data_IF_513534161803
#
_entry.id   IF_513534161803
#
_cell.length_a   1.000
_cell.length_b   1.000
_cell.length_c   1.000
_cell.angle_alpha   90.00
_cell.angle_beta   90.00
_cell.angle_gamma   90.00
#
_symmetry.space_group_name_H-M   'P 1'
#
loop_
_entity.id
_entity.type
_entity.pdbx_description
1 polymer ?
#
# COMPACT_ATOMS: atom_id res chain seq x y z
N UNK A 1 -18.71 -8.15 -14.64
CA UNK A 1 -19.06 -7.30 -13.44
C UNK A 1 -18.61 -5.89 -13.72
N UNK A 2 -17.15 -5.88 -13.48
CA UNK A 2 -16.68 -4.68 -13.29
C UNK A 2 -16.75 -4.01 -14.58
N UNK A 3 -16.09 -4.60 -15.93
CA UNK A 3 -16.45 -4.03 -17.08
C UNK A 3 -17.69 -3.06 -17.33
N UNK A 4 -18.45 -3.54 -16.97
CA UNK A 4 -19.71 -3.20 -17.12
C UNK A 4 -20.12 -2.17 -16.55
N UNK A 5 -19.61 -1.70 -15.07
CA UNK A 5 -19.47 -0.55 -14.41
C UNK A 5 -18.31 0.58 -15.03
N UNK A 6 -17.01 0.24 -15.52
CA UNK A 6 -16.09 0.79 -16.25
C UNK A 6 -17.27 1.43 -17.37
N UNK A 7 -17.66 0.68 -17.94
CA UNK A 7 -18.36 1.50 -19.11
C UNK A 7 -19.60 2.40 -18.98
N UNK A 8 -20.24 2.38 -18.03
CA UNK A 8 -21.28 3.03 -17.22
C UNK A 8 -20.65 4.52 -17.42
N UNK A 9 -19.36 4.59 -16.55
CA UNK A 9 -19.02 5.25 -15.94
C UNK A 9 -18.32 6.38 -17.20
N UNK A 10 -17.40 5.41 -18.32
CA UNK A 10 -17.12 5.97 -19.44
C UNK A 10 -17.95 6.81 -19.96
N UNK A 11 -19.26 6.38 -20.18
CA UNK A 11 -20.28 6.92 -20.68
C UNK A 11 -20.98 8.62 -19.87
N UNK A 12 -20.69 8.52 -18.29
CA UNK A 12 -21.50 9.16 -17.38
C UNK A 12 -20.01 10.37 -17.78
N UNK A 13 -18.73 10.16 -17.74
CA UNK A 13 -17.58 10.84 -17.65
C UNK A 13 -17.80 11.58 -19.66
N UNK A 14 -17.96 10.88 -20.73
CA UNK A 14 -18.58 11.85 -22.22
C UNK A 14 -18.84 12.13 -22.15
N UNK A 15 -20.31 12.08 -21.58
CA UNK A 15 -21.36 13.10 -20.98
C UNK A 15 -21.14 14.67 -20.36
N UNK A 16 -19.92 14.18 -19.23
CA UNK A 16 -20.09 15.38 -18.54
C UNK A 16 -19.15 15.81 -19.38
N UNK A 17 -17.76 15.66 -19.80
CA UNK A 17 -17.20 16.46 -21.10
C UNK A 17 -17.68 17.22 -22.20
N UNK A 18 -18.65 16.38 -22.83
CA UNK A 18 -20.03 17.45 -23.68
C UNK A 18 -20.21 18.13 -22.99
N UNK A 19 -20.70 18.42 -21.88
CA UNK A 19 -21.39 19.68 -21.06
C UNK A 19 -20.35 20.28 -20.67
N UNK A 20 -18.92 20.18 -20.60
CA UNK A 20 -18.06 21.16 -19.82
C UNK A 20 -16.70 20.62 -20.58
N UNK A 21 -16.68 21.09 -22.07
CA UNK A 21 -15.68 20.71 -23.45
C UNK A 21 -14.03 21.23 -22.88
N UNK A 22 -14.27 22.21 -21.83
CA UNK A 22 -13.16 23.26 -21.31
C UNK A 22 -12.24 23.13 -19.82
N UNK A 23 -13.01 21.63 -19.31
CA UNK A 23 -12.75 21.14 -18.28
C UNK A 23 -11.68 20.00 -18.44
N UNK A 24 -10.33 20.33 -17.79
CA UNK A 24 -9.40 19.65 -18.03
C UNK A 24 -9.83 17.71 -17.39
N UNK A 25 -10.21 18.26 -16.07
CA UNK A 25 -11.13 16.94 -15.08
C UNK A 25 -11.76 15.92 -16.32
N UNK A 26 -12.36 16.27 -16.97
CA UNK A 26 -13.25 15.05 -17.64
C UNK A 26 -12.49 14.33 -18.24
N UNK A 27 -11.63 14.82 -19.26
CA UNK A 27 -10.74 14.74 -19.63
C UNK A 27 -9.53 13.19 -19.02
N UNK A 28 -9.04 13.86 -17.89
CA UNK A 28 -8.02 13.21 -16.97
C UNK A 28 -8.80 11.81 -17.02
N UNK A 29 -10.66 12.02 -16.29
CA UNK A 29 -11.31 11.03 -15.83
C UNK A 29 -11.51 9.77 -17.05
N UNK A 30 -11.91 10.58 -18.05
CA UNK A 30 -11.54 9.60 -19.17
C UNK A 30 -10.23 8.65 -19.19
N UNK A 31 -9.45 9.37 -19.13
CA UNK A 31 -8.27 8.83 -19.66
C UNK A 31 -7.38 7.70 -18.70
N UNK A 32 -7.99 8.10 -17.00
CA UNK A 32 -7.67 6.73 -16.13
C UNK A 32 -8.98 5.17 -16.28
N UNK A 33 -10.26 5.88 -16.88
CA UNK A 33 -10.75 4.98 -17.18
C UNK A 33 -10.58 4.16 -18.20
N UNK A 34 -10.01 4.88 -19.41
CA UNK A 34 -9.27 3.58 -20.70
C UNK A 34 -8.25 3.21 -20.22
N UNK A 35 -7.24 3.59 -18.90
CA UNK A 35 -6.10 2.64 -18.53
C UNK A 35 -6.59 1.58 -17.78
N UNK A 36 -7.59 1.95 -16.95
CA UNK A 36 -8.28 0.65 -16.30
C UNK A 36 -8.97 -0.50 -17.60
N UNK A 37 -9.83 -0.17 -18.90
CA UNK A 37 -10.07 -0.93 -19.66
C UNK A 37 -9.12 -1.15 -20.59
N UNK A 38 -6.98 -0.95 -20.31
CA UNK A 38 -6.14 -1.57 -21.43
C UNK A 38 -6.24 -0.88 -22.75
N UNK A 39 -7.16 0.44 -22.59
CA UNK A 39 -6.81 1.33 -24.11
C UNK A 39 -6.08 2.16 -23.78
N UNK A 40 -4.71 2.13 -23.93
CA UNK A 40 -3.77 2.89 -23.54
C UNK A 40 -3.56 3.96 -24.53
N UNK A 41 -3.94 3.93 -25.76
CA UNK A 41 -3.48 4.69 -26.57
C UNK A 41 -4.45 6.19 -26.75
N UNK A 42 -6.00 5.67 -26.00
CA UNK A 42 -7.20 6.84 -25.98
C UNK A 42 -7.18 7.05 -24.78
N UNK A 43 -6.30 6.27 -23.90
CA UNK A 43 -5.94 7.17 -22.34
C UNK A 43 -4.96 8.16 -22.61
N UNK A 44 -3.97 8.23 -23.95
CA UNK A 44 -2.97 8.93 -23.74
C UNK A 44 -3.45 10.22 -25.06
N UNK A 45 -4.51 10.17 -25.42
CA UNK A 45 -5.38 11.02 -26.30
C UNK A 45 -6.05 11.84 -25.03
N UNK A 46 -6.53 11.26 -24.50
CA UNK A 46 -7.34 12.28 -23.36
C UNK A 46 -6.57 12.88 -22.37
N UNK A 47 -5.52 12.48 -21.55
CA UNK A 47 -4.16 13.18 -20.97
C UNK A 47 -3.86 14.27 -21.70
N UNK A 48 -3.49 13.90 -23.46
CA UNK A 48 -2.80 14.79 -23.84
C UNK A 48 -4.21 16.00 -23.41
N UNK A 49 -5.35 15.55 -24.41
CA UNK A 49 -6.65 16.85 -24.30
C UNK A 49 -6.37 17.20 -23.13
N UNK A 50 -6.52 16.97 -21.69
CA UNK A 50 -6.46 17.48 -20.34
C UNK A 50 -5.17 18.86 -20.24
N UNK A 51 -4.30 18.36 -21.23
CA UNK A 51 -3.07 19.16 -20.67
C UNK A 51 -3.13 20.25 -21.66
N UNK A 52 -3.63 20.09 -22.93
CA UNK A 52 -3.97 21.24 -24.08
C UNK A 52 -4.65 22.28 -23.32
N UNK A 53 -6.17 21.77 -22.36
CA UNK A 53 -7.03 22.71 -21.67
C UNK A 53 -6.00 23.42 -20.81
N UNK A 54 -5.23 22.36 -20.03
CA UNK A 54 -4.13 23.21 -18.72
C UNK A 54 -3.24 22.47 -19.03
N UNK A 55 -2.34 23.39 -19.47
CA UNK A 55 -0.72 22.59 -19.28
C UNK A 55 -0.36 22.47 -17.94
N UNK A 56 -0.92 23.23 -16.60
CA UNK A 56 -0.54 22.91 -15.36
C UNK A 56 -1.45 21.54 -14.72
N UNK A 57 -2.00 21.18 -15.13
CA UNK A 57 -2.83 20.29 -14.45
C UNK A 57 -2.04 18.54 -14.32
N UNK A 58 -1.27 18.98 -13.59
CA UNK A 58 -0.32 17.99 -12.65
C UNK A 58 -0.86 16.26 -12.82
N UNK A 59 -1.83 16.23 -12.65
CA UNK A 59 -2.26 14.42 -12.73
C UNK A 59 -2.35 13.93 -14.02
N UNK A 60 -2.46 15.00 -14.99
CA UNK A 60 -2.90 14.91 -16.50
C UNK A 60 -0.68 14.36 -16.46
N UNK A 61 -0.15 15.49 -15.80
CA UNK A 61 1.30 14.97 -16.51
C UNK A 61 1.68 13.35 -15.65
N UNK A 62 1.08 13.00 -14.45
CA UNK A 62 1.42 12.06 -13.91
C UNK A 62 0.54 10.32 -14.63
N UNK A 63 -0.64 10.87 -15.34
CA UNK A 63 -1.26 10.13 -15.96
C UNK A 63 -0.39 9.40 -17.10
N UNK A 64 0.05 10.44 -17.90
CA UNK A 64 1.25 10.73 -18.78
C UNK A 64 2.64 9.55 -18.67
N UNK A 65 3.23 9.67 -17.46
CA UNK A 65 4.05 8.80 -17.12
C UNK A 65 3.82 7.75 -16.50
N UNK A 66 2.76 7.47 -15.92
CA UNK A 66 1.83 5.48 -15.73
C UNK A 66 1.42 5.07 -17.18
N UNK A 67 0.93 5.97 -18.22
CA UNK A 67 0.98 5.25 -19.17
C UNK A 67 2.35 4.89 -19.82
N UNK A 68 3.19 5.65 -20.00
CA UNK A 68 4.54 5.85 -20.70
C UNK A 68 4.94 4.42 -20.07
N UNK A 69 5.07 4.18 -18.44
CA UNK A 69 4.96 2.84 -17.81
C UNK A 69 4.73 1.90 -18.17
N UNK A 70 3.32 1.55 -18.47
CA UNK A 70 2.32 0.56 -18.70
C UNK A 70 2.73 0.19 -19.80
N UNK A 71 3.13 1.14 -21.16
CA UNK A 71 3.82 0.32 -22.30
C UNK A 71 5.09 0.17 -22.69
N UNK A 72 6.15 -0.02 -21.14
CA UNK A 72 7.27 -0.88 -21.11
C UNK A 72 8.00 0.92 -21.80
N UNK A 73 7.71 2.14 -21.62
CA UNK A 73 8.98 3.05 -22.50
C UNK A 73 9.06 3.77 -21.37
N UNK A 74 10.29 2.97 -20.53
CA UNK A 74 10.45 2.95 -19.35
C UNK A 74 11.34 5.04 -19.30
N UNK A 75 12.87 4.67 -20.42
CA UNK A 75 12.84 6.10 -20.73
C UNK A 75 12.06 7.56 -20.70
N UNK A 76 11.24 7.16 -21.25
CA UNK A 76 10.21 8.25 -21.54
C UNK A 76 9.76 8.35 -20.67
N UNK A 77 9.42 7.24 -19.87
CA UNK A 77 8.79 7.96 -18.73
C UNK A 77 9.43 8.77 -17.31
N UNK A 78 10.98 8.08 -17.04
CA UNK A 78 12.12 8.72 -16.64
C UNK A 78 12.28 10.22 -17.13
N UNK A 79 12.06 10.30 -18.47
CA UNK A 79 12.40 11.89 -19.13
C UNK A 79 11.62 12.52 -18.57
N UNK A 80 10.38 11.91 -18.63
CA UNK A 80 9.24 13.03 -18.88
C UNK A 80 8.80 13.14 -17.24
N UNK A 81 9.23 12.46 -16.40
CA UNK A 81 9.40 12.18 -14.67
C UNK A 81 9.88 13.78 -14.52
N UNK A 82 11.23 13.76 -15.57
CA UNK A 82 12.13 15.27 -15.22
C UNK A 82 11.83 16.29 -16.19
N UNK A 83 11.18 16.39 -16.80
CA UNK A 83 10.57 17.56 -17.33
C UNK A 83 9.50 18.16 -16.47
N UNK A 84 8.64 17.31 -16.07
CA UNK A 84 7.73 17.49 -14.73
C UNK A 84 8.23 17.16 -13.35
N UNK A 85 9.25 17.74 -13.14
CA UNK A 85 9.56 17.57 -12.21
C UNK A 85 9.43 18.82 -10.98
N UNK A 86 9.20 19.98 -11.37
CA UNK A 86 8.64 21.01 -11.07
C UNK A 86 7.25 20.76 -10.24
N UNK A 87 6.36 20.44 -11.51
CA UNK A 87 4.58 20.36 -11.05
C UNK A 87 4.81 19.30 -9.80
N UNK A 88 5.52 17.85 -10.39
CA UNK A 88 5.40 16.65 -9.19
C UNK A 88 5.67 17.29 -7.71
N UNK A 89 6.80 17.79 -7.63
CA UNK A 89 7.43 18.71 -6.36
C UNK A 89 6.65 19.53 -5.63
N UNK A 90 5.59 20.15 -5.98
CA UNK A 90 4.66 21.52 -5.99
C UNK A 90 4.25 20.37 -4.53
N UNK A 91 3.28 19.15 -4.58
CA UNK A 91 2.69 18.68 -3.64
C UNK A 91 3.22 17.59 -2.82
N UNK A 92 3.52 17.13 -1.67
CA UNK A 92 3.20 15.54 -1.33
C UNK A 92 2.89 14.86 -2.08
N UNK A 93 1.37 14.93 -2.56
CA UNK A 93 0.30 13.77 -2.80
C UNK A 93 1.17 13.80 -4.22
N UNK A 94 1.56 14.48 -5.01
CA UNK A 94 1.97 13.99 -6.28
C UNK A 94 3.53 13.12 -6.30
N UNK A 95 4.14 12.96 -5.74
CA UNK A 95 5.20 12.70 -5.04
C UNK A 95 4.93 11.28 -4.69
N UNK A 96 3.58 10.93 -3.88
CA UNK A 96 3.55 9.63 -2.96
C UNK A 96 2.65 8.73 -4.30
N UNK A 97 1.89 9.74 -5.55
CA UNK A 97 1.25 9.17 -6.25
C UNK A 97 1.98 8.66 -7.10
N UNK A 98 3.30 8.77 -7.68
CA UNK A 98 4.14 8.64 -8.48
C UNK A 98 5.09 7.40 -8.04
N UNK A 99 5.02 7.42 -6.24
CA UNK A 99 5.85 6.19 -5.48
C UNK A 99 4.36 5.22 -5.64
N UNK A 100 3.65 5.29 -5.80
CA UNK A 100 1.98 4.10 -5.95
C UNK A 100 1.98 3.70 -7.49
N UNK A 101 2.18 4.53 -8.22
CA UNK A 101 1.93 4.00 -9.89
C UNK A 101 3.24 3.21 -9.99
N UNK A 102 4.68 3.48 -9.75
CA UNK A 102 5.50 2.94 -10.30
C UNK A 102 5.50 1.30 -9.40
N UNK A 103 5.28 1.68 -8.02
CA UNK A 103 4.89 0.60 -7.08
C UNK A 103 4.75 -0.20 -7.43
N UNK A 104 3.07 -0.11 -8.03
CA UNK A 104 1.96 -1.12 -8.21
C UNK A 104 2.40 -1.62 -9.10
N UNK A 105 3.22 -1.52 -10.18
CA UNK A 105 3.77 -2.33 -10.51
C UNK A 105 4.73 -3.52 -10.55
N UNK A 106 5.09 -3.45 -9.50
CA UNK A 106 6.04 -4.87 -8.46
C UNK A 106 5.77 -5.51 -9.23
N UNK A 107 4.71 -6.60 -8.85
CA UNK A 107 3.48 -7.99 -9.22
C UNK A 107 3.38 -7.93 -10.25
N UNK A 108 3.43 -7.00 -11.16
CA UNK A 108 2.99 -7.28 -12.58
C UNK A 108 3.66 -7.96 -13.46
N UNK A 109 3.16 -8.87 -14.10
CA UNK A 109 3.84 -10.14 -15.13
C UNK A 109 5.18 -8.82 -16.16
N UNK A 110 5.04 -7.92 -16.75
CA UNK A 110 5.50 -7.14 -17.39
C UNK A 110 6.87 -7.01 -16.73
N UNK A 111 6.69 -6.73 -15.33
CA UNK A 111 8.09 -6.98 -14.50
C UNK A 111 9.15 -8.16 -13.92
N UNK A 112 8.15 -8.74 -13.61
CA UNK A 112 8.44 -10.27 -13.37
C UNK A 112 9.34 -10.95 -14.62
N UNK A 113 10.66 -11.20 -14.28
CA UNK A 113 11.39 -11.97 -15.50
C UNK A 113 11.00 -13.41 -15.93
N UNK A 114 10.52 -13.85 -15.12
CA UNK A 114 9.67 -15.71 -14.88
C UNK A 114 8.17 -15.39 -15.77
N UNK A 115 7.71 -14.12 -15.76
CA UNK A 115 6.38 -14.04 -16.31
C UNK A 115 6.22 -13.20 -18.00
N UNK A 116 7.43 -12.74 -18.06
CA UNK A 116 7.51 -11.22 -19.16
C UNK A 116 8.11 -12.57 -20.53
N UNK A 117 7.09 -11.87 -21.32
CA UNK A 117 7.49 -12.19 -23.24
C UNK A 117 9.02 -11.53 -23.43
N UNK A 118 9.22 -12.48 -24.39
CA UNK A 118 11.11 -12.04 -24.96
C UNK A 118 10.86 -10.66 -25.23
N UNK A 119 10.21 -10.11 -25.84
CA UNK A 119 10.10 -8.62 -26.35
C UNK A 119 10.04 -7.72 -24.94
N UNK A 120 9.33 -7.75 -24.02
CA UNK A 120 9.43 -7.32 -22.68
C UNK A 120 11.08 -7.33 -22.20
N UNK A 121 11.55 -8.75 -21.96
CA UNK A 121 12.66 -9.15 -21.20
C UNK A 121 13.93 -8.01 -21.73
N UNK A 122 13.75 -7.54 -23.26
CA UNK A 122 14.87 -7.05 -23.89
C UNK A 122 14.90 -5.49 -23.71
N UNK A 123 13.14 -4.70 -23.43
CA UNK A 123 13.44 -3.42 -23.01
C UNK A 123 13.42 -2.84 -21.78
N UNK A 124 13.31 -4.21 -21.11
CA UNK A 124 13.80 -3.89 -19.40
C UNK A 124 15.24 -4.12 -19.44
N UNK A 125 16.22 -4.93 -19.95
CA UNK A 125 17.42 -4.76 -19.97
C UNK A 125 18.34 -4.00 -20.73
N UNK A 126 17.85 -3.56 -21.80
CA UNK A 126 18.12 -2.31 -22.35
C UNK A 126 17.61 -0.84 -21.39
N UNK A 127 16.65 -0.74 -20.85
CA UNK A 127 16.47 0.07 -19.48
C UNK A 127 17.45 0.14 -18.46
N UNK A 128 17.79 -1.02 -18.14
CA UNK A 128 19.17 -1.45 -16.76
C UNK A 128 20.40 -0.95 -17.26
N UNK A 129 20.63 -1.44 -18.76
CA UNK A 129 22.10 -0.91 -19.17
C UNK A 129 22.22 0.18 -19.08
N UNK A 130 20.93 1.42 -19.43
CA UNK A 130 21.15 2.63 -19.68
C UNK A 130 20.97 3.36 -18.07
N UNK A 131 20.45 3.06 -16.92
CA UNK A 131 20.04 3.36 -15.58
C UNK A 131 20.62 3.95 -15.23
N UNK A 132 22.03 2.71 -15.06
CA UNK A 132 23.40 3.15 -14.25
C UNK A 132 23.83 4.91 -14.65
N UNK A 133 23.80 4.88 -15.67
CA UNK A 133 24.28 6.41 -16.44
C UNK A 133 23.40 7.59 -16.11
N UNK A 134 21.94 6.69 -16.51
CA UNK A 134 20.90 8.22 -16.00
C UNK A 134 20.73 8.41 -14.54
N UNK A 135 21.47 7.24 -13.84
CA UNK A 135 21.04 7.45 -12.39
C UNK A 135 22.31 8.18 -11.58
N UNK A 136 23.20 8.27 -12.12
CA UNK A 136 24.86 9.42 -12.24
C UNK A 136 24.05 10.66 -12.27
N UNK A 137 23.07 11.25 -13.58
CA UNK A 137 22.36 12.27 -13.71
C UNK A 137 21.66 12.84 -12.97
N UNK A 138 21.03 12.04 -12.66
CA UNK A 138 19.33 12.17 -11.97
C UNK A 138 19.19 10.88 -10.65
N UNK A 139 20.20 11.24 -9.64
CA UNK A 139 20.06 10.59 -8.35
C UNK A 139 18.71 10.64 -7.96
N UNK A 140 17.47 11.55 -8.24
CA UNK A 140 16.60 11.60 -7.04
C UNK A 140 15.32 11.38 -8.25
N UNK A 141 15.66 11.00 -9.12
CA UNK A 141 14.54 10.56 -9.96
C UNK A 141 13.39 9.56 -9.85
N UNK A 142 12.16 9.55 -8.99
CA UNK A 142 11.90 8.91 -8.09
C UNK A 142 11.25 7.15 -9.39
N UNK A 143 11.13 7.64 -10.30
CA UNK A 143 10.35 6.83 -11.08
C UNK A 143 11.67 5.95 -11.66
N UNK A 144 12.79 6.34 -12.03
CA UNK A 144 14.13 5.79 -12.22
C UNK A 144 14.47 4.82 -10.89
N UNK A 145 14.53 5.57 -10.02
CA UNK A 145 15.00 4.72 -8.49
C UNK A 145 14.19 3.73 -8.35
N UNK A 146 12.64 3.49 -8.60
CA UNK A 146 11.78 2.57 -8.28
C UNK A 146 11.85 1.68 -9.45
N UNK A 147 11.73 1.82 -10.40
CA UNK A 147 11.96 0.63 -11.70
C UNK A 147 12.72 0.44 -11.45
N UNK A 148 14.65 0.90 -10.71
CA UNK A 148 15.70 0.13 -10.51
C UNK A 148 15.81 -0.68 -9.21
N UNK A 149 14.74 -0.61 -8.34
CA UNK A 149 14.41 -1.14 -6.87
C UNK A 149 13.86 -2.71 -7.93
N UNK A 150 12.40 -2.32 -8.59
CA UNK A 150 12.42 -3.64 -8.78
C UNK A 150 12.50 -4.44 -9.62
N UNK A 151 13.34 -3.94 -10.84
CA UNK A 151 14.54 -4.91 -11.39
C UNK A 151 15.75 -5.67 -10.60
N UNK A 152 15.91 -5.07 -9.81
CA UNK A 152 16.65 -5.95 -8.44
C UNK A 152 16.27 -6.68 -7.29
N UNK A 153 15.39 -6.58 -7.36
CA UNK A 153 13.90 -7.68 -6.43
C UNK A 153 14.03 -8.86 -7.11
N UNK A 154 13.66 -8.62 -8.04
CA UNK A 154 13.48 -9.79 -9.36
C UNK A 154 14.23 -10.16 -9.59
N UNK A 155 15.66 -9.77 -9.55
CA UNK A 155 16.77 -11.08 -10.01
C UNK A 155 17.75 -10.87 -9.13
N UNK A 156 17.41 -10.71 -8.17
CA UNK A 156 17.87 -11.29 -6.47
C UNK A 156 19.42 -10.21 -6.92
N UNK A 157 19.34 -9.10 -7.57
CA UNK A 157 20.85 -8.26 -7.59
C UNK A 157 20.78 -7.34 -6.41
N UNK A 158 21.70 -7.58 -5.43
CA UNK A 158 22.18 -6.67 -4.22
C UNK A 158 23.06 -5.96 -4.31
N UNK A 159 23.74 -5.41 -5.57
CA UNK A 159 24.74 -4.71 -5.28
C UNK A 159 24.50 -3.62 -4.75
N UNK A 160 26.11 -2.45 -4.13
CA UNK A 160 25.75 -1.49 -3.37
C UNK A 160 24.90 -0.41 -4.01
N UNK A 161 24.68 -0.23 -5.33
CA UNK A 161 24.01 0.59 -5.57
C UNK A 161 22.50 0.81 -5.38
N UNK A 162 21.90 -0.53 -5.33
CA UNK A 162 21.11 -1.76 -5.16
C UNK A 162 20.47 -1.09 -3.94
N UNK A 163 21.26 -1.53 -2.96
CA UNK A 163 21.10 -1.13 -1.40
C UNK A 163 21.07 0.47 -0.97
N UNK A 164 22.03 0.95 -1.46
CA UNK A 164 21.62 2.32 -1.45
C UNK A 164 20.18 3.05 -1.96
N UNK A 165 19.69 2.22 -2.48
CA UNK A 165 18.42 2.59 -3.35
C UNK A 165 17.67 2.20 -2.59
N UNK A 166 17.63 0.91 -2.38
CA UNK A 166 16.56 0.23 -1.14
C UNK A 166 16.22 0.88 0.39
N UNK A 167 17.36 1.97 0.62
CA UNK A 167 16.98 2.58 1.83
C UNK A 167 16.60 4.00 1.34
N UNK A 168 16.86 4.14 0.14
CA UNK A 168 15.95 5.98 -0.74
C UNK A 168 14.59 5.38 -0.62
N UNK A 169 14.43 4.31 -1.08
CA UNK A 169 12.94 3.97 -1.54
C UNK A 169 11.94 3.24 -0.31
N UNK A 170 12.10 2.95 0.29
CA UNK A 170 11.81 1.96 1.54
C UNK A 170 10.78 3.03 2.23
N UNK A 171 11.52 4.11 2.48
CA UNK A 171 10.61 5.55 2.98
C UNK A 171 9.73 6.19 2.71
N UNK A 172 9.49 6.00 1.30
CA UNK A 172 8.55 6.45 0.43
C UNK A 172 7.29 6.39 0.81
N UNK A 173 6.42 7.52 0.63
CA UNK A 173 4.84 7.77 0.61
C UNK A 173 4.59 6.80 -0.38
N UNK A 174 3.24 5.93 -0.08
CA UNK A 174 2.60 5.34 -1.08
C UNK A 174 3.26 4.44 -1.61
N UNK A 175 4.29 4.16 -1.63
CA UNK A 175 4.64 2.81 -1.47
C UNK A 175 3.76 1.49 -1.49
N UNK A 176 3.87 0.85 -2.59
CA UNK A 176 2.59 -0.42 -2.56
C UNK A 176 3.43 -1.38 -1.69
N UNK A 177 2.62 -2.20 -0.71
CA UNK A 177 3.13 -2.56 0.47
C UNK A 177 3.88 -3.99 0.09
N UNK A 178 3.22 -4.60 -0.75
CA UNK A 178 4.29 -6.35 -1.11
C UNK A 178 5.69 -5.42 -1.61
N UNK A 179 5.67 -4.43 -2.85
CA UNK A 179 7.35 -3.86 -2.93
C UNK A 179 7.55 -3.19 -1.78
N UNK A 180 7.22 -2.97 -0.34
CA UNK A 180 7.72 -1.76 0.90
C UNK A 180 8.28 -3.03 1.50
N UNK A 181 7.63 -4.43 1.88
CA UNK A 181 8.18 -5.85 2.38
C UNK A 181 9.02 -6.36 1.58
N UNK A 182 9.22 -6.44 0.24
CA UNK A 182 10.58 -6.84 -0.65
C UNK A 182 11.76 -6.09 -0.08
N UNK A 183 11.58 -4.41 -0.12
CA UNK A 183 12.97 -3.94 -0.08
C UNK A 183 13.26 -3.63 1.65
N UNK A 184 12.24 -4.11 2.56
CA UNK A 184 12.79 -4.58 3.75
C UNK A 184 13.57 -5.88 4.17
N UNK A 185 13.12 -6.37 3.26
CA UNK A 185 13.62 -8.39 3.40
C UNK A 185 14.99 -8.14 2.65
N UNK A 186 15.22 -7.42 1.32
CA UNK A 186 16.81 -7.80 1.09
C UNK A 186 17.52 -6.57 1.96
N UNK A 187 16.92 -5.05 2.39
CA UNK A 187 17.57 -4.83 3.60
C UNK A 187 18.48 -5.57 4.55
N UNK A 188 17.34 -6.44 5.12
CA UNK A 188 17.33 -7.59 6.22
C UNK A 188 18.47 -7.56 6.38
N UNK A 189 19.38 -8.52 5.34
CA UNK A 189 20.14 -8.93 5.11
C UNK A 189 21.85 -8.10 5.94
N UNK A 190 21.87 -6.67 5.61
CA UNK A 190 22.89 -5.40 5.60
C UNK A 190 22.57 -4.87 6.49
N UNK A 191 21.11 -4.51 6.73
CA UNK A 191 20.54 -3.69 7.77
C UNK A 191 19.44 -4.75 8.95
N UNK A 192 19.85 -5.21 9.50
CA UNK A 192 18.44 -5.85 10.93
C UNK A 192 17.73 -4.56 11.68
N UNK A 193 17.82 -3.52 11.28
CA UNK A 193 17.15 -2.63 12.10
C UNK A 193 16.20 -1.75 11.04
N UNK A 194 16.19 -2.22 9.90
CA UNK A 194 14.97 -1.68 9.10
C UNK A 194 13.56 -2.56 9.66
N UNK A 195 14.20 -3.79 10.10
CA UNK A 195 12.86 -4.82 11.09
C UNK A 195 12.26 -4.10 12.09
N UNK A 196 12.76 -3.22 12.14
CA UNK A 196 12.46 -2.86 13.80
C UNK A 196 11.69 -1.31 13.57
N UNK A 197 12.00 -0.60 12.30
CA UNK A 197 11.60 0.85 12.25
C UNK A 197 10.27 1.21 11.94
N UNK A 198 9.44 1.63 13.17
CA UNK A 198 8.66 1.83 13.67
C UNK A 198 7.45 3.09 12.52
N UNK A 199 8.63 3.79 11.94
CA UNK A 199 8.44 4.97 10.77
C UNK A 199 8.01 4.15 9.55
N UNK A 200 8.72 3.38 9.17
CA UNK A 200 8.54 2.13 7.80
C UNK A 200 7.38 1.72 7.86
N UNK A 201 7.24 0.70 9.14
CA UNK A 201 6.10 0.09 9.22
C UNK A 201 4.44 0.78 8.85
N UNK A 202 4.61 2.11 10.10
CA UNK A 202 3.29 3.07 9.92
C UNK A 202 3.12 3.47 8.61
N UNK A 203 3.66 3.23 7.50
CA UNK A 203 3.34 3.01 5.91
C UNK A 203 3.07 2.35 5.46
N UNK A 204 2.67 1.04 5.67
CA UNK A 204 1.74 0.06 5.27
C UNK A 204 0.47 0.17 5.65
N UNK A 205 -0.37 0.32 4.36
CA UNK A 205 -1.71 0.64 4.14
C UNK A 205 -2.45 -0.61 5.21
N UNK A 206 -2.02 -2.23 4.32
CA UNK A 206 -2.41 -2.96 4.62
C UNK A 206 -1.14 -3.77 4.95
N UNK A 207 -1.54 -5.26 5.65
CA UNK A 207 -0.35 -6.22 5.31
C UNK A 207 0.13 -6.67 4.05
N UNK A 208 1.08 -6.81 3.78
CA UNK A 208 1.64 -7.75 2.63
C UNK A 208 1.34 -9.01 2.53
N UNK A 209 1.61 -10.01 1.52
CA UNK A 209 1.29 -10.70 1.28
C UNK A 209 2.12 -11.85 2.08
N UNK A 210 0.90 -12.23 2.85
CA UNK A 210 1.54 -12.69 4.92
C UNK A 210 2.16 -14.31 4.96
N UNK A 211 2.39 -14.92 3.89
CA UNK A 211 2.73 -16.27 3.46
C UNK A 211 4.11 -16.24 3.61
N UNK A 212 4.85 -14.56 3.02
CA UNK A 212 6.50 -13.66 3.43
C UNK A 212 6.44 -13.23 4.96
N UNK A 213 5.69 -12.23 5.09
CA UNK A 213 5.62 -11.68 6.02
C UNK A 213 6.07 -12.57 7.38
N UNK A 214 6.69 -12.08 8.10
CA UNK A 214 7.10 -12.60 9.72
C UNK A 214 5.90 -12.26 10.82
N UNK A 215 5.51 -13.30 11.78
CA UNK A 215 4.59 -12.59 12.36
C UNK A 215 4.90 -11.80 13.39
N UNK A 216 6.43 -11.95 14.08
CA UNK A 216 7.06 -10.39 14.66
C UNK A 216 6.83 -8.78 13.85
N UNK A 217 6.92 -8.56 12.53
CA UNK A 217 6.76 -7.63 11.80
C UNK A 217 5.76 -7.35 11.61
N UNK A 218 4.79 -8.15 11.51
CA UNK A 218 2.72 -7.64 10.99
C UNK A 218 2.78 -7.51 12.77
N UNK A 219 3.36 -7.65 13.83
CA UNK A 219 2.89 -6.86 14.92
C UNK A 219 3.57 -5.54 15.40
N UNK A 220 4.70 -5.46 14.43
CA UNK A 220 5.27 -4.13 14.41
C UNK A 220 3.95 -3.15 13.55
N UNK A 221 3.93 -3.54 12.46
CA UNK A 221 2.69 -2.81 11.95
C UNK A 221 1.55 -2.40 12.89
N UNK A 222 1.03 -3.51 13.00
CA UNK A 222 -0.23 -3.31 13.77
C UNK A 222 -0.29 -1.94 15.01
N UNK A 223 0.99 -2.39 15.71
CA UNK A 223 1.63 -1.37 17.23
C UNK A 223 1.88 -0.53 16.47
N UNK A 224 2.23 0.65 14.93
CA UNK A 224 2.63 1.56 14.65
C UNK A 224 1.16 1.97 14.32
N UNK A 225 -0.09 1.06 14.05
CA UNK A 225 -1.48 1.65 13.67
C UNK A 225 -1.83 2.01 15.01
N UNK A 226 -1.71 1.33 15.92
CA UNK A 226 -2.01 1.15 17.63
C UNK A 226 -1.17 2.98 17.45
N UNK A 227 -0.34 2.96 17.63
CA UNK A 227 0.52 3.93 18.35
C UNK A 227 0.18 5.37 17.83
N UNK A 228 -0.47 5.41 16.64
CA UNK A 228 -0.69 6.69 15.76
C UNK A 228 -2.17 6.43 15.68
N UNK A 229 -3.03 5.97 16.28
CA UNK A 229 -4.31 6.36 17.01
C UNK A 229 -5.22 6.12 15.76
N UNK A 230 -4.86 5.31 15.07
CA UNK A 230 -5.31 4.95 13.36
C UNK A 230 -6.39 3.76 13.96
N UNK A 231 -7.48 3.32 14.64
CA UNK A 231 -8.01 2.52 15.27
C UNK A 231 -8.99 1.60 14.14
N UNK A 232 -9.25 2.00 12.70
CA UNK A 232 -10.07 1.55 11.78
C UNK A 232 -8.93 0.83 10.69
N UNK A 233 -7.57 0.93 10.78
CA UNK A 233 -6.67 0.30 10.32
C UNK A 233 -5.59 -0.67 10.88
N UNK A 234 -6.32 -0.54 12.42
CA UNK A 234 -5.32 -1.43 13.56
C UNK A 234 -6.56 -2.72 13.09
N UNK A 235 -8.30 -2.11 13.03
CA UNK A 235 -9.10 -3.21 12.86
C UNK A 235 -8.47 -4.12 11.47
N UNK A 236 -8.45 -3.18 10.39
CA UNK A 236 -8.25 -4.07 8.84
C UNK A 236 -7.00 -5.28 9.58
N UNK A 237 -5.80 -4.52 9.60
CA UNK A 237 -4.63 -5.03 10.00
C UNK A 237 -4.91 -6.80 11.04
N UNK A 238 -5.72 -6.40 12.18
CA UNK A 238 -6.01 -7.53 12.74
C UNK A 238 -6.99 -8.43 12.41
N UNK A 239 -7.99 -8.23 11.54
CA UNK A 239 -9.31 -9.23 10.83
C UNK A 239 -7.99 -9.62 9.77
N UNK A 240 -7.49 -9.34 9.09
CA UNK A 240 -6.30 -9.72 8.22
C UNK A 240 -5.14 -10.61 8.84
N UNK A 241 -4.83 -10.66 10.25
CA UNK A 241 -4.23 -11.84 10.96
C UNK A 241 -5.03 -12.59 11.50
N UNK A 242 -6.53 -12.45 11.71
CA UNK A 242 -6.98 -13.08 12.13
C UNK A 242 -7.14 -14.24 10.97
N UNK A 243 -7.55 -14.18 9.68
CA UNK A 243 -7.58 -14.64 8.33
C UNK A 243 -6.23 -15.89 8.19
N UNK A 244 -5.10 -15.01 8.76
CA UNK A 244 -3.70 -16.07 7.71
C UNK A 244 -3.59 -17.10 9.29
N UNK A 245 -4.22 -17.00 10.68
CA UNK A 245 -4.23 -17.87 11.76
C UNK A 245 -2.68 -17.17 11.97
N UNK A 246 -2.25 -15.36 12.31
CA UNK A 246 -1.39 -15.20 13.06
C UNK A 246 -1.78 -14.27 14.02
N UNK A 247 -1.15 -14.80 15.18
CA UNK A 247 -1.90 -14.36 16.41
C UNK A 247 -0.62 -13.40 17.23
N UNK A 248 -1.51 -11.85 17.48
CA UNK A 248 0.06 -10.50 18.03
C UNK A 248 -0.40 -11.16 19.63
N UNK A 249 0.99 -10.77 20.05
CA UNK A 249 1.04 -11.03 21.54
C UNK A 249 -0.22 -10.40 22.13
N UNK A 250 -0.44 -11.06 23.60
CA UNK A 250 -0.94 -10.28 24.97
C UNK A 250 -0.98 -8.71 25.04
N UNK A 251 0.44 -8.46 25.16
CA UNK A 251 0.24 -6.79 25.13
C UNK A 251 0.41 -6.12 23.95
N UNK A 252 -0.33 -6.48 22.75
CA UNK A 252 -0.46 -5.80 21.62
C UNK A 252 -2.23 -6.26 21.40
N UNK A 253 -2.81 -7.16 21.84
CA UNK A 253 -3.85 -7.19 21.58
C UNK A 253 -4.55 -6.44 22.85
N UNK A 254 -3.97 -6.19 24.06
CA UNK A 254 -4.76 -5.54 25.31
C UNK A 254 -4.51 -3.97 24.80
N UNK A 255 -3.18 -3.27 24.13
CA UNK A 255 -3.31 -2.14 23.63
C UNK A 255 -4.33 -1.80 22.91
N UNK A 256 -5.21 -2.88 21.76
CA UNK A 256 -6.09 -2.45 20.73
C UNK A 256 -7.49 -2.64 21.29
N UNK A 257 -7.43 -3.35 22.48
CA UNK A 257 -8.82 -3.63 23.47
C UNK A 257 -8.90 -1.98 24.50
N UNK A 258 -7.50 -1.39 24.66
CA UNK A 258 -8.00 -0.06 25.53
C UNK A 258 -8.23 0.89 24.25
N UNK A 259 -7.36 0.55 23.35
CA UNK A 259 -8.10 1.39 22.14
C UNK A 259 -10.00 1.57 21.66
N UNK A 260 -10.00 0.40 21.21
CA UNK A 260 -11.55 -0.30 21.06
C UNK A 260 -12.42 0.41 22.73
N UNK A 261 -11.84 0.52 24.29
CA UNK A 261 -12.84 0.96 24.91
C UNK A 261 -13.16 2.29 24.94
N UNK A 262 -11.54 3.07 24.56
CA UNK A 262 -11.64 4.63 24.65
C UNK A 262 -12.72 5.18 23.66
N UNK A 263 -12.91 4.22 22.38
CA UNK A 263 -13.65 4.51 21.48
C UNK A 263 -14.89 4.00 20.77
N UNK A 264 -15.48 3.61 22.54
CA UNK A 264 -16.72 2.45 21.77
C UNK A 264 -16.98 1.99 20.85
N UNK A 265 -15.97 1.00 20.49
CA UNK A 265 -15.54 0.06 19.28
C UNK A 265 -15.67 -1.04 19.69
N UNK A 266 -17.19 -1.83 19.69
CA UNK A 266 -17.59 -3.24 19.95
C UNK A 266 -17.95 -4.31 19.11
N UNK A 267 -17.56 -5.40 18.90
CA UNK A 267 -17.88 -5.90 17.13
C UNK A 267 -17.46 -7.37 17.77
N UNK A 268 -17.39 -8.30 16.71
CA UNK A 268 -17.10 -9.84 17.21
C UNK A 268 -15.25 -9.83 17.11
N UNK A 269 -14.58 -9.30 16.59
CA UNK A 269 -13.18 -9.42 16.37
C UNK A 269 -12.90 -8.64 18.07
N UNK A 270 -13.50 -7.55 18.54
CA UNK A 270 -13.26 -7.24 19.61
C UNK A 270 -13.44 -8.20 20.56
N UNK A 271 -14.40 -9.22 20.70
CA UNK A 271 -14.37 -9.97 21.34
C UNK A 271 -13.79 -11.11 21.21
N UNK A 272 -13.17 -11.52 20.02
CA UNK A 272 -11.92 -12.40 19.80
C UNK A 272 -10.88 -12.03 20.18
N UNK A 273 -10.37 -10.88 20.45
CA UNK A 273 -9.19 -10.85 21.20
C UNK A 273 -9.59 -10.24 22.99
N UNK A 274 -10.52 -10.39 23.20
CA UNK A 274 -10.56 -10.08 24.67
C UNK A 274 -10.78 -11.58 25.39
N UNK A 275 -11.51 -12.74 24.54
CA UNK A 275 -11.53 -13.89 24.68
C UNK A 275 -9.88 -14.28 24.69
N UNK A 276 -9.30 -14.52 23.62
CA UNK A 276 -7.72 -14.74 23.69
C UNK A 276 -7.02 -13.69 24.67
N UNK A 277 -7.22 -12.97 25.52
CA UNK A 277 -6.63 -12.37 26.14
C UNK A 277 -6.48 -13.37 27.27
N UNK A 278 -8.26 -12.97 27.84
CA UNK A 278 -8.85 -13.95 29.34
C UNK A 278 -8.14 -15.53 29.38
N UNK A 279 -7.97 -16.22 28.18
CA UNK A 279 -7.56 -17.43 28.20
C UNK A 279 -5.57 -17.96 28.35
N UNK A 280 -5.32 -16.70 27.42
CA UNK A 280 -4.30 -16.08 28.06
C UNK A 280 -3.36 -16.10 29.46
N UNK A 281 -4.37 -16.04 30.36
CA UNK A 281 -4.48 -15.86 31.68
C UNK A 281 -4.61 -13.94 31.65
N UNK A 282 -4.35 -13.44 31.26
CA UNK A 282 -3.96 -11.87 31.07
C UNK A 282 -5.38 -11.41 31.62
N UNK A 283 -5.73 -11.09 32.51
CA UNK A 283 -7.27 -10.79 33.37
C UNK A 283 -6.99 -9.48 34.09
N UNK A 284 -7.49 -8.43 33.73
CA UNK A 284 -7.21 -7.23 34.33
C UNK A 284 -8.66 -6.31 34.26
N UNK A 285 -8.98 -5.47 34.76
CA UNK A 285 -10.22 -4.35 35.30
C UNK A 285 -10.82 -4.22 33.74
N UNK A 286 -9.61 -3.62 32.69
CA UNK A 286 -10.19 -3.31 31.29
C UNK A 286 -10.75 -4.39 30.54
N UNK A 287 -9.62 -5.55 30.32
CA UNK A 287 -10.60 -6.98 30.01
C UNK A 287 -11.60 -7.44 30.64
N UNK A 288 -11.65 -7.60 31.73
CA UNK A 288 -12.99 -7.69 32.22
C UNK A 288 -14.10 -7.21 31.79
N UNK A 289 -14.21 -5.33 32.07
CA UNK A 289 -15.20 -4.71 31.66
C UNK A 289 -15.74 -4.71 30.29
N UNK A 290 -14.63 -4.85 29.50
CA UNK A 290 -14.49 -5.32 27.75
C UNK A 290 -15.49 -6.48 27.63
N UNK A 291 -15.01 -7.71 27.95
CA UNK A 291 -16.02 -8.45 28.12
C UNK A 291 -17.48 -8.27 28.45
N UNK A 292 -17.69 -8.07 30.06
CA UNK A 292 -18.77 -7.59 30.27
C UNK A 292 -19.99 -6.77 28.99
N UNK A 293 -19.03 -5.96 28.89
CA UNK A 293 -19.85 -4.95 27.87
C UNK A 293 -20.23 -5.54 26.70
N UNK A 294 -19.31 -6.38 26.29
CA UNK A 294 -19.42 -6.53 25.04
C UNK A 294 -20.75 -8.09 24.73
N UNK A 295 -20.88 -8.41 26.06
CA UNK A 295 -21.93 -9.54 26.84
C UNK A 295 -23.14 -9.00 26.51
N UNK A 296 -23.35 -7.23 27.49
CA UNK A 296 -24.46 -6.84 27.31
C UNK A 296 -25.09 -6.07 26.37
N UNK A 297 -24.01 -6.32 25.04
CA UNK A 297 -24.89 -5.58 24.06
C UNK A 297 -25.29 -6.97 22.82
N UNK A 298 -24.66 -7.95 23.39
CA UNK A 298 -25.26 -9.56 22.51
C UNK A 298 -24.06 -9.83 21.17
N UNK A 299 -23.13 -9.47 21.18
CA UNK A 299 -22.05 -9.39 20.21
C UNK A 299 -21.71 -10.80 20.06
N UNK A 300 -22.06 -11.65 20.65
CA UNK A 300 -21.04 -12.93 20.34
C UNK A 300 -21.58 -13.75 21.21
N UNK A 301 -22.26 -15.09 21.03
CA UNK A 301 -22.77 -16.28 21.99
C UNK A 301 -21.46 -16.54 22.69
N UNK A 302 -21.96 -16.86 24.18
CA UNK A 302 -21.07 -17.10 25.28
C UNK A 302 -20.45 -18.52 25.09
N UNK A 303 -19.20 -17.96 25.42
CA UNK A 303 -18.67 -19.81 26.02
C UNK A 303 -18.55 -19.74 27.17
N UNK A 304 -18.65 -20.69 27.91
CA UNK A 304 -18.87 -20.91 29.50
C UNK A 304 -17.80 -20.80 29.88
N UNK A 305 -16.95 -21.10 29.73
CA UNK A 305 -14.94 -20.96 29.85
C UNK A 305 -14.79 -19.61 30.27
N UNK A 306 -14.60 -18.50 29.43
CA UNK A 306 -14.48 -17.38 29.55
C UNK A 306 -15.20 -16.09 30.92
N UNK A 307 -16.43 -17.21 31.33
CA UNK A 307 -17.27 -16.80 32.40
C UNK A 307 -16.80 -17.49 33.72
N UNK A 308 -15.92 -18.83 33.37
CA UNK A 308 -15.38 -19.28 34.73
C UNK A 308 -14.03 -18.14 35.29
N UNK A 309 -13.69 -17.98 34.29
CA UNK A 309 -12.35 -17.08 34.48
C UNK A 309 -12.57 -16.00 34.84
N UNK A 310 -13.64 -15.26 34.60
CA UNK A 310 -13.83 -14.14 35.18
C UNK A 310 -14.12 -14.13 36.69
N UNK A 311 -15.11 -15.55 36.55
CA UNK A 311 -15.84 -15.61 38.51
C UNK A 311 -14.29 -15.73 39.37
N UNK A 312 -13.41 -16.82 38.50
CA UNK A 312 -12.39 -16.99 39.47
C UNK A 312 -11.22 -16.14 39.78
N UNK A 313 -11.64 -14.99 39.07
CA UNK A 313 -10.66 -13.64 39.21
C UNK A 313 -11.50 -12.47 39.63
N UNK A 314 -12.99 -12.86 40.12
CA UNK A 314 -13.83 -12.26 41.24
C UNK A 314 -14.65 -10.57 40.39
N UNK A 315 -14.44 -11.02 38.95
CA UNK A 315 -15.09 -10.02 38.41
C UNK A 315 -16.11 -10.31 37.63
N UNK A 316 -17.17 -11.13 38.09
CA UNK A 316 -18.30 -11.71 38.02
C UNK A 316 -19.11 -12.48 38.89
N UNK A 317 -20.35 -12.32 39.33
CA UNK A 317 -20.74 -13.70 40.66
C UNK A 317 -21.16 -14.95 39.78
#
# INVERSE_FOLDING_TARGET
MESVKTDIRILKYENYVKNNPEKPYGYYCLGKLHMQNSNLKEAESHMKKALELDRYYTRAKLGLIEILILKGKYIKAVYLCSKYKRSINMRNIYKKEIAEIVSSQFNSSKLDPARQSLVSRVFLNYFINSAKRILKKQPDNPVLNLLFCIYCLHNHQEDSTAVELFKKCVVLDGLDDNMRWALIKALSSTDSAVLKNEAVAGKFAKLPDAKDCTADYTNIILLSALKSGKLEKALSILDSMDSLGIFPPPSSLWLFLYQCSENSVYNNLTFKCCSRLLKSGWVDKLVAATFIRLKDLDIAHQTDEEEKILKFYGYVS
#
